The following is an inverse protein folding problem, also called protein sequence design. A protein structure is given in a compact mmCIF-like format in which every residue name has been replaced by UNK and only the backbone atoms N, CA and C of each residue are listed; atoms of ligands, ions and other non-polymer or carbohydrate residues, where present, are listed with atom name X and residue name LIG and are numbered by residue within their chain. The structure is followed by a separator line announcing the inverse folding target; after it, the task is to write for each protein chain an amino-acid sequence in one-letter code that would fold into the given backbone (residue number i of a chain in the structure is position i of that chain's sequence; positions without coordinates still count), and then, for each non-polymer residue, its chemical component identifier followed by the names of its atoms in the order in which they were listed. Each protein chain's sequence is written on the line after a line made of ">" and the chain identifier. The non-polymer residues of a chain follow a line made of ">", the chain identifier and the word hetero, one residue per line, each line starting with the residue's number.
data_IF_280706455776
#
_entry.id   IF_280706455776
#
_cell.length_a   1.000
_cell.length_b   1.000
_cell.length_c   1.000
_cell.angle_alpha   90.00
_cell.angle_beta   90.00
_cell.angle_gamma   90.00
#
_symmetry.space_group_name_H-M   'P 1'
#
loop_
_entity.id
_entity.type
_entity.pdbx_description
1 polymer ?
#
# COMPACT_ATOMS: atom_id res chain seq x y z
N UNK A 1 32.57 -59.72 -2.52
CA UNK A 1 31.81 -58.57 -1.53
C UNK A 1 32.98 -57.00 -1.73
N UNK A 2 34.09 -57.53 -1.59
CA UNK A 2 34.81 -55.87 -1.83
C UNK A 2 34.73 -55.04 -2.50
N UNK A 3 34.51 -55.70 -4.19
CA UNK A 3 34.15 -54.34 -5.35
C UNK A 3 32.71 -53.65 -5.41
N UNK A 4 31.50 -54.08 -4.31
CA UNK A 4 30.34 -53.40 -4.01
C UNK A 4 30.35 -52.67 -3.05
N UNK A 5 31.68 -52.91 -1.94
CA UNK A 5 32.19 -51.77 -1.09
C UNK A 5 32.76 -50.52 -1.56
N UNK A 6 33.58 -50.63 -1.93
CA UNK A 6 34.02 -49.66 -2.86
C UNK A 6 33.24 -48.77 -3.80
N UNK A 7 32.35 -49.25 -4.35
CA UNK A 7 31.15 -48.34 -5.18
C UNK A 7 30.81 -47.99 -4.72
N UNK A 8 30.18 -48.60 -3.80
CA UNK A 8 29.22 -47.75 -2.57
C UNK A 8 30.36 -46.67 -1.72
N UNK A 9 31.53 -46.96 -1.61
CA UNK A 9 32.58 -45.38 -0.92
C UNK A 9 32.12 -44.25 -1.99
N UNK A 10 32.39 -44.79 -2.85
CA UNK A 10 32.60 -43.97 -4.35
C UNK A 10 31.26 -43.12 -4.74
N UNK A 11 30.20 -43.81 -4.91
CA UNK A 11 28.59 -43.64 -4.77
C UNK A 11 28.21 -42.61 -3.68
N UNK A 12 29.11 -42.58 -2.34
CA UNK A 12 28.70 -41.54 -0.93
C UNK A 12 29.44 -40.82 -0.75
N UNK A 13 30.71 -40.68 -1.75
CA UNK A 13 31.62 -39.76 -1.96
C UNK A 13 31.50 -38.62 -2.64
N UNK A 14 30.86 -38.70 -4.01
CA UNK A 14 30.45 -38.14 -4.71
C UNK A 14 28.95 -37.71 -4.64
N UNK A 15 28.06 -38.04 -3.70
CA UNK A 15 26.89 -37.50 -3.21
C UNK A 15 27.18 -36.48 -2.48
N UNK A 16 28.62 -36.83 -1.64
CA UNK A 16 28.82 -35.56 -0.76
C UNK A 16 29.67 -34.34 -1.35
N UNK A 17 30.13 -34.32 -2.13
CA UNK A 17 30.33 -33.45 -3.07
C UNK A 17 29.30 -32.82 -3.48
N UNK A 18 28.11 -33.37 -4.43
CA UNK A 18 27.37 -32.87 -4.56
C UNK A 18 26.71 -32.06 -3.69
N UNK A 19 26.19 -32.91 -2.91
CA UNK A 19 25.81 -31.81 -1.46
C UNK A 19 26.19 -30.59 -0.81
N UNK A 20 27.71 -30.65 -1.21
CA UNK A 20 28.31 -29.92 -0.31
C UNK A 20 28.64 -28.44 -1.57
N UNK A 21 28.97 -29.11 -2.57
CA UNK A 21 28.93 -27.91 -3.97
C UNK A 21 27.37 -27.46 -3.92
N UNK A 22 26.85 -28.03 -3.61
CA UNK A 22 25.38 -27.46 -3.73
C UNK A 22 25.20 -26.56 -2.54
N UNK A 23 25.64 -26.68 -1.34
CA UNK A 23 25.53 -25.88 -0.02
C UNK A 23 26.60 -24.61 -0.05
N UNK A 24 27.83 -24.77 -1.00
CA UNK A 24 28.48 -23.01 -1.01
C UNK A 24 27.80 -22.53 -2.45
N UNK A 25 27.31 -23.23 -3.48
CA UNK A 25 26.53 -22.43 -4.25
C UNK A 25 25.39 -21.91 -3.27
N UNK A 26 24.46 -22.14 -2.68
CA UNK A 26 23.62 -21.23 -1.73
C UNK A 26 24.09 -20.30 -0.78
N UNK A 27 25.23 -20.98 -0.77
CA UNK A 27 25.81 -19.33 0.04
C UNK A 27 26.15 -18.45 -0.11
N UNK A 28 26.37 -18.95 -1.61
CA UNK A 28 27.17 -17.81 -3.06
C UNK A 28 26.02 -17.39 -3.66
N UNK A 29 24.63 -17.32 -3.40
CA UNK A 29 23.70 -17.01 -4.66
C UNK A 29 23.78 -15.30 -4.36
N UNK A 30 23.50 -14.96 -4.85
CA UNK A 30 23.53 -13.03 -5.35
C UNK A 30 22.46 -13.13 -6.00
N UNK A 31 21.78 -11.99 -6.23
CA UNK A 31 20.64 -11.00 -7.11
C UNK A 31 21.68 -10.28 -8.07
N UNK A 32 20.98 -10.12 -9.21
CA UNK A 32 21.27 -9.07 -10.48
C UNK A 32 20.77 -8.26 -10.21
N UNK A 33 21.20 -6.84 -10.70
CA UNK A 33 20.66 -5.63 -10.56
C UNK A 33 19.50 -5.59 -11.35
N UNK A 34 19.01 -6.43 -12.31
CA UNK A 34 17.27 -6.98 -13.04
C UNK A 34 16.84 -7.66 -11.86
N UNK A 35 17.17 -8.61 -11.39
CA UNK A 35 16.39 -9.24 -10.43
C UNK A 35 15.89 -8.50 -9.37
N UNK A 36 16.78 -7.58 -8.70
CA UNK A 36 16.31 -6.83 -8.01
C UNK A 36 15.49 -5.73 -8.26
N UNK A 37 15.53 -5.41 -9.40
CA UNK A 37 14.10 -4.35 -10.13
C UNK A 37 13.23 -5.61 -10.13
N UNK A 38 13.26 -6.57 -11.01
CA UNK A 38 11.53 -7.37 -10.61
C UNK A 38 11.44 -8.36 -9.50
N UNK A 39 11.60 -7.41 -8.11
CA UNK A 39 11.76 -7.78 -6.60
C UNK A 39 10.20 -7.19 -6.36
N UNK A 40 10.60 -5.86 -6.45
CA UNK A 40 10.07 -4.74 -6.57
C UNK A 40 8.22 -4.55 -6.83
N UNK A 41 7.54 -4.31 -6.02
CA UNK A 41 6.31 -4.15 -6.48
C UNK A 41 5.54 -2.55 -5.51
N UNK A 42 4.72 -1.78 -6.20
CA UNK A 42 3.88 -0.69 -5.84
C UNK A 42 2.97 -1.25 -4.79
N UNK A 43 2.12 -0.65 -3.80
CA UNK A 43 1.08 -1.35 -3.21
C UNK A 43 -0.16 0.18 -3.24
N UNK A 44 -0.78 0.03 -3.95
CA UNK A 44 -1.74 0.76 -3.71
C UNK A 44 -2.89 0.25 -2.89
N UNK A 45 -3.38 1.18 -1.85
CA UNK A 45 -3.73 1.00 -0.61
C UNK A 45 -4.97 2.01 -0.94
N UNK A 46 -6.24 1.44 -0.60
CA UNK A 46 -7.17 2.25 -0.77
C UNK A 46 -7.90 2.79 0.27
N UNK A 47 -8.08 3.04 1.36
CA UNK A 47 -8.76 3.02 2.41
C UNK A 47 -10.11 4.62 3.03
N UNK A 48 -11.36 4.23 3.41
CA UNK A 48 -12.19 4.79 3.62
C UNK A 48 -12.91 4.15 4.85
N UNK A 49 -13.76 4.95 5.55
CA UNK A 49 -14.26 4.80 6.80
C UNK A 49 -15.81 4.34 6.16
N UNK A 50 -16.94 3.15 6.53
CA UNK A 50 -17.66 2.91 6.27
C UNK A 50 -18.39 3.61 7.55
N UNK A 51 -19.51 4.51 7.93
CA UNK A 51 -20.38 4.65 8.35
C UNK A 51 -21.91 4.25 8.42
N UNK A 52 -22.16 2.59 8.87
CA UNK A 52 -22.91 2.30 8.97
C UNK A 52 -24.46 2.34 9.79
N UNK A 53 -25.19 2.69 9.45
CA UNK A 53 -26.61 3.16 11.02
C UNK A 53 -27.44 1.63 10.63
N UNK A 54 -27.59 1.26 11.71
CA UNK A 54 -28.94 0.06 11.83
C UNK A 54 -28.64 -0.77 11.32
N UNK A 55 -26.81 -1.53 10.64
CA UNK A 55 -26.01 -2.11 9.97
C UNK A 55 -26.23 -2.10 8.64
N UNK A 56 -26.52 -1.00 8.09
CA UNK A 56 -26.24 -0.59 6.64
C UNK A 56 -25.52 0.35 6.36
N UNK A 57 -24.46 0.58 5.44
CA UNK A 57 -23.61 1.28 5.31
C UNK A 57 -24.71 3.08 4.17
N UNK A 58 -24.24 3.69 4.84
CA UNK A 58 -25.27 4.81 4.36
C UNK A 58 -23.87 6.04 3.96
N UNK A 59 -23.24 6.03 4.60
CA UNK A 59 -22.10 7.11 4.84
C UNK A 59 -20.57 6.89 4.01
N UNK A 60 -19.78 7.02 3.38
CA UNK A 60 -18.42 6.53 3.19
C UNK A 60 -17.71 8.25 3.38
N UNK A 61 -16.62 7.93 4.42
CA UNK A 61 -15.50 9.32 4.34
C UNK A 61 -14.29 8.41 4.35
N UNK A 62 -13.26 9.36 3.33
CA UNK A 62 -11.70 9.42 3.66
C UNK A 62 -11.19 8.40 5.02
N UNK A 63 -11.40 9.62 5.96
CA UNK A 63 -10.63 9.66 7.36
C UNK A 63 -11.78 10.25 8.11
N UNK A 64 -11.93 9.58 9.03
CA UNK A 64 -13.55 10.09 10.27
C UNK A 64 -12.48 11.01 11.38
N UNK A 65 -10.93 10.95 11.29
CA UNK A 65 -10.04 11.51 12.11
C UNK A 65 -9.73 13.01 11.36
N UNK A 66 -10.03 13.28 10.48
CA UNK A 66 -9.60 14.60 9.36
C UNK A 66 -10.88 14.81 8.89
N UNK A 67 -10.63 16.56 9.38
CA UNK A 67 -11.63 17.78 9.03
C UNK A 67 -11.86 17.49 7.62
N UNK A 68 -11.05 17.65 6.90
CA UNK A 68 -11.01 18.01 5.64
C UNK A 68 -11.29 16.72 4.62
N UNK A 69 -11.10 15.30 5.31
CA UNK A 69 -11.68 14.22 4.86
C UNK A 69 -13.21 13.85 5.08
N UNK A 70 -13.89 14.58 6.15
CA UNK A 70 -15.21 14.62 6.61
C UNK A 70 -15.91 15.62 5.70
N UNK A 71 -15.54 16.70 5.32
CA UNK A 71 -15.96 17.70 4.37
C UNK A 71 -16.45 17.18 3.33
N UNK A 72 -15.35 15.58 3.03
CA UNK A 72 -15.38 14.92 1.66
C UNK A 72 -16.48 13.95 1.76
N UNK A 73 -17.58 13.50 2.61
CA UNK A 73 -17.88 12.20 3.03
C UNK A 73 -19.31 12.94 1.77
N UNK A 74 -19.97 11.32 1.60
CA UNK A 74 -20.33 11.13 0.14
C UNK A 74 -21.64 10.07 0.73
N UNK A 75 -22.88 9.62 -0.08
CA UNK A 75 -23.39 8.21 0.05
C UNK A 75 -23.10 7.78 -0.69
N UNK A 76 -22.16 7.50 -1.56
CA UNK A 76 -21.89 6.78 -2.94
C UNK A 76 -20.33 6.08 -2.72
N UNK A 77 -20.22 5.32 -2.82
CA UNK A 77 -18.98 4.35 -2.41
C UNK A 77 -17.66 4.50 -3.81
N UNK A 78 -18.63 4.62 -4.57
CA UNK A 78 -17.01 4.93 -5.87
C UNK A 78 -16.77 6.35 -5.79
N UNK A 79 -17.49 7.45 -5.33
CA UNK A 79 -16.84 8.67 -5.22
C UNK A 79 -15.70 8.56 -4.13
N UNK A 80 -15.67 7.88 -3.83
CA UNK A 80 -14.20 7.76 -2.63
C UNK A 80 -12.63 7.28 -3.36
N UNK A 81 -12.61 7.43 -4.62
CA UNK A 81 -11.16 7.24 -5.46
C UNK A 81 -10.52 8.14 -5.42
N UNK A 82 -10.29 9.35 -4.42
CA UNK A 82 -9.40 10.18 -4.25
C UNK A 82 -8.40 9.74 -3.16
N UNK A 83 -9.06 8.54 -2.18
CA UNK A 83 -8.04 8.20 -0.81
C UNK A 83 -7.19 7.21 -1.46
N UNK A 84 -6.39 7.24 -2.46
CA UNK A 84 -4.97 6.70 -2.93
C UNK A 84 -3.86 6.52 -2.21
N UNK A 85 -2.97 5.99 -1.36
CA UNK A 85 -2.41 6.10 -0.99
C UNK A 85 -1.47 4.36 -1.58
N UNK A 86 -0.08 5.38 -2.14
CA UNK A 86 1.15 4.29 -2.48
C UNK A 86 2.29 3.78 -1.88
N UNK A 87 2.85 2.57 -1.56
CA UNK A 87 3.79 2.27 -0.65
C UNK A 87 4.62 1.28 -1.33
N UNK A 88 5.98 1.16 -1.07
CA UNK A 88 6.74 0.43 -1.66
C UNK A 88 7.02 -1.47 -0.74
N UNK A 89 7.14 -2.53 -1.92
CA UNK A 89 7.06 -3.28 -1.32
C UNK A 89 8.01 -4.75 -1.97
N UNK A 90 8.10 -5.30 -2.06
CA UNK A 90 8.90 -6.77 -2.70
C UNK A 90 8.32 -7.78 -2.24
N UNK A 91 8.52 -8.91 -3.54
CA UNK A 91 8.13 -9.81 -3.34
C UNK A 91 8.82 -11.20 -2.32
N UNK A 92 8.71 -11.80 -1.66
CA UNK A 92 9.44 -12.76 -1.00
C UNK A 92 9.06 -14.04 -1.36
N UNK A 93 9.82 -15.21 -0.87
CA UNK A 93 9.76 -16.54 -1.33
C UNK A 93 9.14 -17.29 0.28
N UNK A 94 8.09 -17.88 0.14
CA UNK A 94 7.70 -18.44 1.23
C UNK A 94 8.56 -19.34 1.86
N UNK A 95 9.15 -20.35 1.50
CA UNK A 95 9.94 -21.41 1.79
C UNK A 95 11.68 -21.06 1.43
N UNK A 96 12.31 -21.27 2.71
CA UNK A 96 13.65 -21.21 2.50
C UNK A 96 14.25 -22.09 1.22
N UNK A 97 14.28 -23.15 1.27
CA UNK A 97 14.62 -24.26 0.33
C UNK A 97 14.17 -24.18 -0.99
N UNK A 98 12.74 -23.62 -1.14
CA UNK A 98 12.08 -23.73 -2.52
C UNK A 98 11.31 -22.66 -2.52
N UNK A 99 11.94 -22.00 -3.91
CA UNK A 99 11.69 -20.91 -4.54
C UNK A 99 10.05 -20.22 -4.88
N UNK A 100 9.42 -20.82 -3.99
CA UNK A 100 7.72 -20.63 -3.99
C UNK A 100 7.50 -19.36 -3.47
N UNK A 101 6.79 -18.51 -4.36
CA UNK A 101 6.04 -16.84 -3.46
C UNK A 101 5.00 -17.12 -3.09
N UNK A 102 3.97 -17.58 -3.84
CA UNK A 102 2.88 -18.23 -3.41
C UNK A 102 1.99 -16.33 -3.18
N UNK A 103 2.27 -15.87 -4.29
CA UNK A 103 1.95 -14.15 -4.08
C UNK A 103 2.56 -13.62 -2.68
N UNK A 104 3.11 -13.75 -1.93
CA UNK A 104 3.97 -13.16 -0.93
C UNK A 104 4.27 -12.16 -1.40
N UNK A 105 4.30 -10.64 -0.36
CA UNK A 105 4.88 -9.16 -0.70
C UNK A 105 4.61 -8.55 0.93
N UNK A 106 6.20 -8.38 0.94
CA UNK A 106 6.43 -7.26 2.00
C UNK A 106 6.77 -6.25 1.41
N UNK A 107 5.98 -4.85 2.86
CA UNK A 107 5.77 -4.13 2.39
C UNK A 107 5.96 -3.08 4.17
N UNK A 108 5.99 -2.09 4.56
CA UNK A 108 6.40 -1.07 5.29
C UNK A 108 5.25 0.10 5.34
N UNK A 109 5.00 0.46 6.84
CA UNK A 109 4.28 2.16 6.54
C UNK A 109 3.03 2.28 5.92
N UNK A 110 2.15 0.92 6.37
CA UNK A 110 0.87 1.05 6.04
C UNK A 110 0.11 0.88 7.30
N UNK A 111 -1.02 2.34 7.37
CA UNK A 111 -1.31 2.26 8.59
C UNK A 111 -2.43 1.15 8.89
N UNK A 112 -2.61 1.51 10.47
CA UNK A 112 -3.13 0.43 11.22
C UNK A 112 -4.39 0.17 10.48
N UNK A 113 -5.58 -0.74 10.00
CA UNK A 113 -6.73 -0.78 10.13
C UNK A 113 -6.89 -0.38 11.51
N UNK A 114 -8.06 0.72 11.43
CA UNK A 114 -8.58 1.17 12.72
C UNK A 114 -9.92 -0.19 12.89
N UNK A 115 -9.40 -1.02 14.05
CA UNK A 115 -10.84 -1.75 14.02
C UNK A 115 -12.40 -0.96 14.35
N UNK A 116 -13.44 -1.73 13.88
CA UNK A 116 -14.70 -1.17 14.18
C UNK A 116 -14.56 -0.82 15.46
N UNK A 117 -15.25 0.39 15.81
CA UNK A 117 -15.93 1.21 16.54
C UNK A 117 -17.27 1.16 16.70
N UNK A 118 -18.00 1.05 17.81
CA UNK A 118 -18.92 0.88 18.15
C UNK A 118 -19.57 2.12 19.00
N UNK A 119 -18.39 2.74 19.71
CA UNK A 119 -17.94 3.76 20.59
C UNK A 119 -19.07 4.87 20.09
N UNK A 120 -19.80 4.85 21.48
CA UNK A 120 -21.00 5.90 21.42
C UNK A 120 -20.89 6.98 21.38
N UNK A 121 -19.64 7.49 21.87
CA UNK A 121 -18.68 8.98 22.40
C UNK A 121 -18.01 9.00 20.70
N UNK A 122 -17.55 8.27 20.19
CA UNK A 122 -17.20 8.22 19.04
C UNK A 122 -17.49 8.68 17.92
N UNK A 123 -18.48 7.84 18.13
CA UNK A 123 -19.77 7.65 16.44
C UNK A 123 -20.44 9.03 17.01
N UNK A 124 -21.11 9.18 17.99
CA UNK A 124 -21.60 11.00 18.20
C UNK A 124 -21.11 12.09 18.24
N UNK A 125 -19.25 11.91 18.48
CA UNK A 125 -18.63 13.12 17.83
C UNK A 125 -18.70 13.55 16.40
N UNK A 126 -18.65 12.37 15.59
CA UNK A 126 -17.82 11.90 13.99
C UNK A 126 -19.31 12.33 13.63
N UNK A 127 -20.83 12.56 14.11
CA UNK A 127 -21.85 12.52 13.62
C UNK A 127 -22.31 13.95 13.76
N UNK A 128 -21.69 14.45 15.16
CA UNK A 128 -22.08 15.67 15.39
C UNK A 128 -21.25 16.74 14.13
N UNK A 129 -19.56 16.63 13.91
CA UNK A 129 -18.72 17.61 12.96
C UNK A 129 -19.46 17.21 11.59
N UNK A 130 -20.10 15.60 11.58
CA UNK A 130 -20.76 16.04 10.04
C UNK A 130 -21.90 17.17 9.58
N UNK A 131 -22.48 16.82 10.87
CA UNK A 131 -23.72 17.85 10.67
C UNK A 131 -23.28 19.47 10.67
N UNK A 132 -22.22 19.43 11.40
CA UNK A 132 -21.71 20.95 11.38
C UNK A 132 -21.12 21.33 10.27
N UNK A 133 -20.39 20.58 9.48
CA UNK A 133 -20.12 21.03 8.44
C UNK A 133 -20.77 21.03 6.97
N UNK A 134 -21.54 19.73 7.07
CA UNK A 134 -22.30 19.91 6.16
C UNK A 134 -23.37 20.75 6.12
N UNK A 135 -24.47 21.48 7.33
CA UNK A 135 -25.12 22.61 7.53
C UNK A 135 -24.17 23.59 7.20
N UNK A 136 -23.51 24.32 7.46
CA UNK A 136 -22.28 25.29 6.48
C UNK A 136 -21.99 24.94 5.69
N UNK A 137 -21.75 23.75 4.92
CA UNK A 137 -21.24 23.68 3.56
C UNK A 137 -22.40 24.07 2.66
N UNK A 138 -23.59 23.72 2.92
CA UNK A 138 -24.75 23.79 2.42
C UNK A 138 -25.37 25.21 2.17
N UNK A 139 -25.32 25.95 3.52
CA UNK A 139 -25.67 27.72 3.38
C UNK A 139 -25.30 28.39 2.45
N UNK A 140 -23.87 27.60 2.69
CA UNK A 140 -22.67 28.43 1.54
C UNK A 140 -23.02 28.07 0.19
N UNK A 141 -23.39 26.69 -0.29
CA UNK A 141 -23.67 26.64 -1.47
C UNK A 141 -24.87 27.35 -1.81
N UNK A 142 -26.22 27.41 -1.35
CA UNK A 142 -27.08 28.10 -1.48
C UNK A 142 -26.88 29.58 -1.85
N UNK A 143 -26.00 30.11 -0.76
CA UNK A 143 -25.62 31.24 -1.24
C UNK A 143 -25.11 31.96 -2.29
N UNK A 144 -23.97 30.75 -2.83
CA UNK A 144 -23.34 30.68 -4.12
C UNK A 144 -23.97 30.55 -5.41
N UNK A 145 -25.29 29.57 -5.30
CA UNK A 145 -26.11 29.43 -6.19
C UNK A 145 -26.78 30.62 -6.53
N UNK A 146 -27.63 30.98 -5.61
CA UNK A 146 -28.05 32.33 -6.33
C UNK A 146 -28.01 33.40 -6.76
N UNK A 147 -26.02 33.70 -6.70
CA UNK A 147 -25.56 34.69 -7.09
C UNK A 147 -25.38 34.07 -8.51
N UNK A 148 -25.28 33.03 -8.86
CA UNK A 148 -24.77 32.64 -10.07
C UNK A 148 -26.13 32.26 -10.79
N UNK A 149 -27.25 31.91 -10.13
CA UNK A 149 -28.54 31.79 -10.91
C UNK A 149 -28.89 33.68 -11.98
N UNK A 150 -28.14 34.41 -10.89
CA UNK A 150 -28.78 36.05 -10.94
C UNK A 150 -27.71 35.89 -12.44
N UNK A 151 -26.69 35.72 -12.09
CA UNK A 151 -25.38 35.70 -13.36
C UNK A 151 -25.94 34.82 -14.55
N UNK A 152 -26.47 33.99 -14.12
CA UNK A 152 -26.88 33.27 -15.56
C UNK A 152 -27.87 33.41 -16.19
N UNK A 153 -28.61 34.09 -15.39
CA UNK A 153 -30.14 34.94 -15.99
C UNK A 153 -29.94 36.48 -17.08
N UNK A 154 -29.10 37.32 -16.42
CA UNK A 154 -28.87 38.39 -16.66
C UNK A 154 -27.69 38.22 -18.09
N UNK A 155 -26.70 37.46 -18.16
CA UNK A 155 -25.81 37.40 -18.92
C UNK A 155 -25.72 36.10 -20.21
N UNK A 156 -25.81 35.90 -21.60
CA UNK A 156 -26.13 36.11 -22.08
C UNK A 156 -25.06 34.56 -23.21
N UNK A 157 -25.19 33.58 -24.00
CA UNK A 157 -23.92 32.85 -24.37
C UNK A 157 -22.97 33.21 -25.10
N UNK A 158 -23.44 34.42 -25.49
CA UNK A 158 -22.10 35.63 -26.58
C UNK A 158 -21.43 36.17 -25.42
N UNK A 159 -21.62 36.12 -24.23
CA UNK A 159 -20.45 36.71 -23.37
C UNK A 159 -19.57 35.84 -22.69
N UNK A 160 -18.54 36.96 -23.06
CA UNK A 160 -17.09 36.18 -22.38
C UNK A 160 -16.58 35.62 -21.04
N UNK A 161 -16.28 34.15 -21.27
CA UNK A 161 -16.68 33.87 -20.19
C UNK A 161 -18.04 32.94 -19.38
N UNK A 162 -19.05 32.86 -20.50
CA UNK A 162 -20.25 32.29 -19.82
C UNK A 162 -20.33 30.74 -19.89
N UNK A 163 -19.16 30.70 -20.74
CA UNK A 163 -19.13 28.65 -20.87
C UNK A 163 -18.42 28.47 -19.31
N UNK A 164 -17.50 29.24 -19.12
CA UNK A 164 -16.99 28.99 -18.02
C UNK A 164 -17.72 28.46 -16.45
N UNK A 165 -18.54 30.09 -16.83
CA UNK A 165 -19.71 29.85 -15.25
C UNK A 165 -20.76 28.78 -15.29
N UNK A 166 -21.14 28.04 -16.53
CA UNK A 166 -22.05 27.87 -17.17
C UNK A 166 -21.77 25.88 -16.45
N UNK A 167 -20.39 25.57 -16.55
CA UNK A 167 -19.84 24.60 -15.72
C UNK A 167 -19.47 24.40 -14.70
N UNK A 168 -18.96 26.11 -13.88
CA UNK A 168 -19.07 25.90 -12.73
C UNK A 168 -20.66 26.03 -12.06
N UNK A 169 -21.31 26.19 -12.58
CA UNK A 169 -23.06 26.29 -12.35
C UNK A 169 -23.10 24.94 -11.82
N UNK A 170 -22.66 23.77 -12.96
CA UNK A 170 -23.25 22.01 -13.27
C UNK A 170 -22.22 21.67 -12.05
N UNK A 171 -21.10 21.80 -11.80
CA UNK A 171 -20.35 21.24 -10.55
C UNK A 171 -20.71 21.72 -9.50
N UNK A 172 -21.25 22.99 -9.16
CA UNK A 172 -22.02 23.22 -8.08
C UNK A 172 -23.33 22.66 -7.84
N UNK A 173 -24.22 22.36 -8.84
CA UNK A 173 -25.15 21.45 -8.48
C UNK A 173 -25.19 19.95 -8.11
N UNK A 174 -24.21 19.07 -8.71
CA UNK A 174 -23.28 18.32 -8.41
C UNK A 174 -23.06 18.42 -6.46
N UNK A 175 -22.61 19.30 -6.28
CA UNK A 175 -21.66 19.49 -4.97
C UNK A 175 -23.33 19.67 -3.62
N UNK A 176 -23.87 20.67 -4.18
CA UNK A 176 -25.67 20.83 -3.52
C UNK A 176 -25.96 19.24 -3.42
N UNK A 177 -26.22 18.35 -4.35
CA UNK A 177 -26.81 17.01 -4.27
C UNK A 177 -26.21 16.25 -3.40
N UNK A 178 -25.11 16.19 -3.36
CA UNK A 178 -24.38 15.33 -2.44
C UNK A 178 -24.37 16.14 -1.20
N UNK A 179 -23.84 17.29 -1.15
CA UNK A 179 -24.63 17.42 0.36
C UNK A 179 -25.88 17.41 1.13
N UNK A 180 -26.57 17.61 0.07
CA UNK A 180 -28.24 17.30 0.64
C UNK A 180 -28.73 15.55 0.88
N UNK A 181 -27.88 15.05 0.01
CA UNK A 181 -27.72 13.65 0.34
C UNK A 181 -27.18 13.32 1.40
N UNK A 182 -25.88 13.85 2.06
CA UNK A 182 -25.72 13.65 3.47
C UNK A 182 -26.12 13.80 4.70
N UNK A 183 -26.79 15.33 4.17
CA UNK A 183 -27.64 15.94 5.08
C UNK A 183 -28.46 14.96 5.31
N UNK A 184 -29.90 14.58 3.99
CA UNK A 184 -30.89 13.81 4.46
C UNK A 184 -30.56 12.14 5.11
N UNK A 185 -29.20 11.17 4.89
CA UNK A 185 -28.56 10.16 6.07
C UNK A 185 -28.76 10.95 7.63
N UNK A 186 -28.10 12.41 8.01
CA UNK A 186 -28.06 12.52 8.91
C UNK A 186 -29.05 12.78 9.50
N UNK A 187 -29.97 13.84 9.06
CA UNK A 187 -31.73 13.91 9.25
C UNK A 187 -32.41 12.68 10.02
N UNK A 188 -31.95 11.74 9.29
CA UNK A 188 -32.87 10.60 9.70
C UNK A 188 -32.39 10.02 10.92
N UNK A 189 -31.48 10.11 11.50
CA UNK A 189 -31.05 9.60 12.76
C UNK A 189 -31.69 9.64 13.85
N UNK A 190 -32.21 8.87 14.84
CA UNK A 190 -32.93 8.56 15.88
C UNK A 190 -31.98 8.76 17.05
N UNK A 191 -32.70 8.57 18.11
CA UNK A 191 -31.78 8.70 19.53
C UNK A 191 -31.72 7.22 19.50
N UNK A 192 -32.19 6.24 18.60
CA UNK A 192 -32.40 5.01 18.68
C UNK A 192 -31.67 3.88 17.78
N UNK A 193 -31.11 4.52 16.76
CA UNK A 193 -30.06 4.14 15.62
C UNK A 193 -28.86 3.54 15.80
N UNK A 194 -28.42 2.68 15.78
CA UNK A 194 -27.33 2.26 15.96
C UNK A 194 -26.17 2.54 14.76
N UNK A 195 -25.39 2.85 15.26
CA UNK A 195 -24.07 3.46 14.93
C UNK A 195 -22.61 2.76 14.51
N UNK A 196 -22.35 2.59 13.72
CA UNK A 196 -20.83 1.65 14.03
C UNK A 196 -20.06 2.27 12.41
N UNK A 197 -18.93 2.29 12.70
CA UNK A 197 -17.96 2.91 12.54
C UNK A 197 -16.88 1.75 11.96
N UNK A 198 -16.40 1.91 10.17
CA UNK A 198 -15.33 0.65 9.75
C UNK A 198 -14.54 1.22 8.83
N UNK A 199 -13.24 1.00 9.60
CA UNK A 199 -12.48 1.11 8.20
C UNK A 199 -12.24 -0.04 7.25
N UNK A 200 -12.56 0.40 5.84
CA UNK A 200 -12.38 -0.32 5.16
C UNK A 200 -11.05 -0.34 4.05
N UNK A 201 -9.88 -1.17 3.93
CA UNK A 201 -8.67 -0.94 3.44
C UNK A 201 -8.87 -1.80 2.22
N UNK A 202 -8.64 -1.89 0.98
CA UNK A 202 -7.86 -2.54 -0.28
C UNK A 202 -6.88 -2.26 -0.68
N UNK A 203 -6.09 -3.47 -0.81
CA UNK A 203 -4.84 -3.22 -1.44
C UNK A 203 -4.85 -4.01 -2.83
N UNK A 204 -4.20 -3.17 -3.38
CA UNK A 204 -3.67 -3.64 -5.33
C UNK A 204 -1.96 -3.42 -5.62
N UNK A 205 -1.63 -4.56 -5.53
CA UNK A 205 -0.14 -4.65 -6.07
C UNK A 205 0.02 -4.58 -7.60
N UNK A 206 1.05 -3.38 -7.83
CA UNK A 206 1.32 -2.94 -9.15
C UNK A 206 2.41 -3.92 -9.19
N UNK A 207 3.07 -4.29 -10.07
CA UNK A 207 4.13 -4.74 -10.53
C UNK A 207 4.55 -4.85 -12.44
N UNK A 208 6.04 -4.69 -12.34
CA UNK A 208 6.56 -4.64 -14.03
C UNK A 208 6.81 -6.28 -13.73
N UNK A 209 6.45 -6.88 -14.92
CA UNK A 209 6.84 -8.27 -15.21
C UNK A 209 8.08 -8.10 -16.16
N UNK A 210 7.51 -8.89 -17.20
CA UNK A 210 8.80 -8.72 -18.50
C UNK A 210 8.33 -7.71 -19.41
N UNK A 211 7.14 -7.39 -19.12
CA UNK A 211 6.66 -6.25 -20.17
C UNK A 211 6.71 -4.48 -19.77
N UNK A 212 6.93 -3.60 -20.51
CA UNK A 212 6.99 -2.14 -19.61
C UNK A 212 6.07 -1.44 -18.88
N UNK A 213 4.32 -2.31 -19.17
CA UNK A 213 3.38 -1.76 -19.18
C UNK A 213 2.89 -2.81 -17.16
N UNK A 214 2.74 -1.89 -16.24
CA UNK A 214 2.27 -2.06 -15.00
C UNK A 214 1.02 -3.05 -14.84
N UNK A 215 1.24 -4.38 -14.29
CA UNK A 215 -0.20 -5.29 -14.14
C UNK A 215 -0.70 -5.03 -13.05
N UNK A 216 -1.70 -4.91 -12.49
CA UNK A 216 -2.51 -4.75 -11.24
C UNK A 216 -3.20 -6.19 -11.12
N UNK A 217 -2.85 -6.62 -9.59
CA UNK A 217 -3.68 -7.56 -9.05
C UNK A 217 -4.07 -7.97 -7.73
N UNK A 218 -4.99 -7.84 -6.93
CA UNK A 218 -5.75 -7.85 -6.25
C UNK A 218 -5.22 -8.51 -4.92
N UNK A 219 -5.05 -7.88 -3.46
CA UNK A 219 -3.96 -8.90 -2.39
C UNK A 219 -4.71 -8.20 -1.24
N UNK A 220 -4.65 -9.08 -0.27
CA UNK A 220 -5.24 -8.88 1.11
C UNK A 220 -3.83 -9.46 2.07
N UNK A 221 -4.28 -8.43 2.62
CA UNK A 221 -2.95 -8.21 4.31
C UNK A 221 -3.53 -9.59 5.18
N UNK A 222 -2.20 -10.06 5.21
CA UNK A 222 -2.28 -11.93 5.78
C UNK A 222 -2.26 -11.24 7.42
N UNK A 223 -1.16 -10.50 7.73
CA UNK A 223 -0.26 -9.79 8.98
C UNK A 223 0.23 -8.57 8.70
N UNK A 224 0.30 -8.24 10.05
CA UNK A 224 0.92 -6.85 10.36
C UNK A 224 1.98 -7.12 11.87
N UNK A 225 3.11 -6.61 11.77
CA UNK A 225 3.63 -6.06 13.46
C UNK A 225 3.88 -4.76 12.92
N UNK A 226 2.90 -4.60 13.89
CA UNK A 226 3.47 -3.00 14.47
C UNK A 226 4.47 -2.03 15.05
N UNK A 227 5.42 -3.13 15.70
CA UNK A 227 6.67 -2.62 16.69
C UNK A 227 7.35 -2.67 15.23
N UNK A 228 7.87 -3.09 14.04
CA UNK A 228 8.42 -3.28 13.03
C UNK A 228 7.84 -2.27 11.67
N UNK A 229 6.78 -2.01 12.03
CA UNK A 229 5.65 -1.73 10.74
C UNK A 229 5.86 -2.16 9.73
N UNK A 230 5.75 -3.35 9.74
CA UNK A 230 5.65 -4.22 8.33
C UNK A 230 4.54 -4.90 8.22
N UNK A 231 4.01 -5.12 7.03
CA UNK A 231 3.20 -5.70 6.86
C UNK A 231 3.24 -6.92 5.80
N UNK A 232 2.57 -7.92 5.75
CA UNK A 232 2.86 -9.28 4.79
C UNK A 232 1.35 -9.57 4.25
N UNK A 233 1.41 -9.32 3.22
CA UNK A 233 0.25 -9.25 1.97
C UNK A 233 0.43 -10.13 0.92
N UNK A 234 -0.66 -10.85 0.49
CA UNK A 234 -0.85 -11.86 -0.43
C UNK A 234 -1.57 -11.69 -1.22
N UNK A 235 -1.34 -12.27 -2.46
CA UNK A 235 -2.32 -11.71 -3.98
C UNK A 235 -3.56 -12.68 -3.43
N UNK A 236 -4.61 -12.69 -4.13
CA UNK A 236 -5.85 -13.04 -3.70
C UNK A 236 -5.85 -14.65 -4.61
N UNK A 237 -5.21 -14.64 -5.58
CA UNK A 237 -5.37 -16.35 -6.23
C UNK A 237 -4.06 -16.94 -5.25
N UNK A 238 -3.54 -16.48 -4.55
CA UNK A 238 -2.18 -17.48 -3.90
C UNK A 238 -1.20 -17.27 -5.00
N UNK A 239 -1.17 -16.98 -6.46
CA UNK A 239 -0.62 -17.28 -7.11
C UNK A 239 1.29 -16.11 -7.58
N UNK A 240 1.99 -16.56 -7.80
CA UNK A 240 3.24 -15.73 -8.33
C UNK A 240 2.87 -15.44 -9.44
N UNK A 241 3.08 -14.30 -10.33
CA UNK A 241 2.76 -13.01 -10.88
C UNK A 241 4.16 -13.36 -12.08
N UNK A 242 3.77 -13.68 -13.15
CA UNK A 242 4.92 -13.91 -13.98
C UNK A 242 5.86 -12.99 -14.44
N UNK A 243 6.93 -13.47 -14.49
CA UNK A 243 8.52 -12.09 -14.62
C UNK A 243 8.70 -11.38 -13.75
N UNK A 244 8.17 -11.72 -12.35
CA UNK A 244 8.79 -11.28 -10.89
C UNK A 244 9.80 -11.70 -10.32
N UNK A 245 10.65 -11.90 -9.24
CA UNK A 245 11.49 -12.10 -9.03
C UNK A 245 11.46 -12.12 -7.47
N UNK A 246 11.41 -13.31 -6.87
CA UNK A 246 11.09 -13.08 -5.22
C UNK A 246 12.02 -13.44 -4.27
N UNK A 247 12.27 -12.65 -3.44
CA UNK A 247 13.35 -12.58 -2.35
C UNK A 247 13.54 -13.71 -1.78
N UNK A 248 14.65 -14.85 -1.41
CA UNK A 248 14.60 -15.60 -0.49
C UNK A 248 15.19 -15.19 1.07
N UNK A 249 14.81 -15.54 1.59
CA UNK A 249 14.85 -15.16 2.81
C UNK A 249 15.76 -16.54 3.43
N UNK A 250 17.25 -16.70 3.20
CA UNK A 250 18.35 -17.26 3.57
C UNK A 250 18.61 -17.41 5.40
N UNK A 251 18.81 -18.48 5.97
CA UNK A 251 18.57 -18.87 7.47
C UNK A 251 20.44 -18.13 7.39
N UNK A 252 21.43 -17.94 7.19
CA UNK A 252 22.53 -17.47 8.07
C UNK A 252 22.72 -15.93 7.79
N UNK A 253 23.20 -15.73 8.77
CA UNK A 253 23.72 -14.00 9.04
C UNK A 253 25.07 -13.44 7.82
N UNK A 254 24.50 -12.60 7.51
CA UNK A 254 26.13 -12.33 7.10
C UNK A 254 25.99 -10.72 7.16
N UNK A 255 27.57 -10.30 7.22
CA UNK A 255 27.96 -9.59 7.54
C UNK A 255 27.29 -8.04 6.34
N UNK A 256 26.58 -7.30 7.22
CA UNK A 256 26.24 -6.16 5.87
C UNK A 256 27.34 -4.99 5.88
N UNK A 257 27.44 -5.07 4.46
CA UNK A 257 28.29 -4.31 3.90
C UNK A 257 28.27 -2.48 4.29
N UNK A 258 29.00 -1.59 4.45
CA UNK A 258 28.60 -0.36 4.73
C UNK A 258 28.32 0.24 2.93
N UNK A 259 27.97 -0.48 2.02
CA UNK A 259 27.55 -0.01 0.96
C UNK A 259 26.19 -0.84 0.61
N UNK A 260 25.13 -0.16 0.60
CA UNK A 260 23.41 -1.10 0.46
C UNK A 260 23.20 -0.39 -1.01
N UNK A 261 22.63 -1.47 -1.62
CA UNK A 261 21.69 -1.28 -2.72
C UNK A 261 19.89 -1.09 -2.55
N UNK A 262 19.22 -0.65 -2.85
CA UNK A 262 17.27 -0.80 -3.15
C UNK A 262 17.33 -0.15 -4.22
N UNK A 263 16.11 -0.90 -4.33
CA UNK A 263 14.77 -0.25 -5.80
C UNK A 263 14.20 0.48 -4.84
N UNK A 264 13.40 1.15 -5.53
CA UNK A 264 11.84 2.35 -5.21
C UNK A 264 12.14 2.85 -6.11
N UNK A 265 10.91 3.49 -6.17
CA UNK A 265 9.97 3.49 -7.04
C UNK A 265 10.19 5.70 -6.68
N UNK A 266 10.78 6.16 -7.10
CA UNK A 266 10.95 8.02 -7.26
C UNK A 266 9.80 8.47 -7.02
N UNK A 267 9.67 9.40 -6.02
CA UNK A 267 8.60 10.49 -5.79
C UNK A 267 7.17 9.37 -4.79
N UNK A 268 7.25 8.10 -4.91
CA UNK A 268 6.67 7.33 -3.86
C UNK A 268 6.06 7.62 -2.50
N UNK A 269 7.36 8.11 -1.70
CA UNK A 269 6.65 8.14 -0.68
C UNK A 269 6.26 9.80 -0.47
N UNK A 270 6.03 10.86 -1.20
CA UNK A 270 5.62 11.72 -1.29
C UNK A 270 4.57 11.80 -1.78
N UNK A 271 3.72 10.70 -2.49
CA UNK A 271 2.73 10.74 -3.27
C UNK A 271 2.93 11.16 -4.25
N UNK A 272 3.52 12.06 -4.87
CA UNK A 272 3.76 12.63 -5.91
C UNK A 272 3.48 12.30 -7.25
N UNK A 273 3.81 10.66 -7.36
CA UNK A 273 3.55 10.56 -8.90
C UNK A 273 2.62 9.13 -8.89
N UNK A 274 1.96 8.95 -10.48
CA UNK A 274 1.21 8.48 -10.58
C UNK A 274 2.10 6.93 -10.64
N UNK A 275 1.23 6.32 -10.80
CA UNK A 275 1.71 4.75 -10.01
C UNK A 275 1.67 3.74 -11.78
N UNK A 276 0.94 4.38 -12.79
CA UNK A 276 1.30 3.97 -13.91
C UNK A 276 2.67 4.39 -14.22
N UNK A 277 3.34 5.79 -14.56
CA UNK A 277 4.50 6.09 -14.64
C UNK A 277 5.96 6.49 -13.76
N UNK A 278 5.28 4.92 -12.99
CA UNK A 278 6.78 5.39 -12.09
C UNK A 278 7.36 4.20 -12.36
N UNK A 279 8.89 3.90 -13.05
CA UNK A 279 9.80 2.90 -13.29
C UNK A 279 10.41 2.94 -11.81
N UNK A 280 10.81 1.61 -11.65
CA UNK A 280 11.76 1.40 -10.34
C UNK A 280 13.09 1.55 -11.07
N UNK A 281 13.93 2.18 -9.62
CA UNK A 281 15.55 2.75 -9.92
C UNK A 281 15.86 1.92 -8.57
N UNK A 282 17.49 1.86 -9.57
CA UNK A 282 18.73 1.38 -8.42
C UNK A 282 18.91 2.80 -7.84
N UNK A 283 18.99 2.16 -6.59
CA UNK A 283 19.48 3.58 -5.24
C UNK A 283 20.66 2.86 -4.77
N UNK A 284 21.76 3.67 -4.26
CA UNK A 284 22.86 3.25 -3.38
C UNK A 284 22.87 4.00 -2.54
N UNK A 285 22.73 3.67 -1.26
CA UNK A 285 23.05 4.25 0.26
C UNK A 285 24.18 4.06 1.11
N UNK A 286 24.14 4.50 2.21
CA UNK A 286 25.56 4.14 3.02
C UNK A 286 24.91 3.66 4.19
N UNK A 287 24.85 2.17 4.95
CA UNK A 287 24.53 1.74 5.78
C UNK A 287 25.88 1.71 6.91
N UNK A 288 25.57 2.74 8.26
CA UNK A 288 25.99 2.89 9.75
C UNK A 288 25.60 2.56 10.65
N UNK A 289 26.04 1.69 11.88
CA UNK A 289 25.26 1.76 12.79
C UNK A 289 23.72 1.87 13.09
N UNK A 290 23.25 0.75 12.60
CA UNK A 290 21.81 0.46 11.33
C UNK A 290 20.85 1.25 11.21
N UNK A 291 21.96 2.48 10.82
CA UNK A 291 20.52 3.55 9.94
C UNK A 291 21.44 3.40 8.65
N UNK A 292 20.83 4.04 7.70
CA UNK A 292 21.04 4.32 6.44
C UNK A 292 21.02 5.38 6.19
N UNK A 293 21.99 5.63 5.12
CA UNK A 293 22.05 6.96 4.83
C UNK A 293 22.20 7.33 3.40
N UNK A 294 22.40 8.53 3.02
CA UNK A 294 22.34 8.84 1.39
C UNK A 294 20.53 8.00 0.56
N UNK A 295 19.63 7.71 1.26
CA UNK A 295 18.10 7.44 1.09
C UNK A 295 17.44 8.40 1.51
N UNK A 296 17.13 9.66 0.49
CA UNK A 296 16.63 10.54 0.92
C UNK A 296 14.90 10.12 0.21
N UNK A 297 13.97 10.48 1.14
CA UNK A 297 12.64 10.12 0.96
C UNK A 297 11.99 10.64 -0.56
N UNK A 298 12.39 11.42 -1.08
CA UNK A 298 12.24 11.57 -2.71
C UNK A 298 12.48 10.23 -3.28
N UNK A 299 13.42 9.73 -3.07
CA UNK A 299 13.92 8.42 -4.13
C UNK A 299 13.38 7.12 -3.31
N UNK A 300 13.48 7.17 -2.01
CA UNK A 300 13.31 6.38 -1.45
C UNK A 300 11.98 5.45 -0.45
N UNK A 301 11.61 4.79 -0.98
CA UNK A 301 9.87 4.35 0.41
C UNK A 301 10.24 3.85 1.08
N UNK A 302 9.74 4.08 2.41
CA UNK A 302 9.41 3.07 3.37
C UNK A 302 8.61 1.24 2.82
N UNK A 303 9.28 0.31 3.11
CA UNK A 303 9.28 -0.95 2.42
C UNK A 303 10.09 -1.24 1.53
N UNK A 304 10.75 -0.76 0.98
CA UNK A 304 11.83 -0.97 0.02
C UNK A 304 12.76 -2.04 0.21
N UNK A 305 13.46 -2.85 -0.92
CA UNK A 305 14.20 -4.03 -0.13
C UNK A 305 15.71 -3.59 -0.30
N UNK A 306 16.46 -3.99 0.49
CA UNK A 306 17.68 -3.66 1.02
C UNK A 306 18.83 -5.01 0.34
N UNK A 307 19.64 -4.52 -0.08
CA UNK A 307 20.53 -5.42 -0.49
C UNK A 307 21.91 -5.17 -0.31
N UNK A 308 22.53 -5.81 -0.23
CA UNK A 308 24.66 -5.46 -0.30
C UNK A 308 24.83 -5.56 -1.74
N UNK A 309 25.74 -4.41 -1.89
CA UNK A 309 26.79 -4.36 -2.85
C UNK A 309 26.82 -5.38 -4.01
N UNK A 310 26.87 -6.69 -3.47
CA UNK A 310 27.05 -7.92 -4.04
C UNK A 310 26.12 -8.64 -3.74
N UNK A 311 24.65 -7.99 -4.11
CA UNK A 311 23.21 -8.51 -4.64
C UNK A 311 22.68 -9.52 -3.63
N UNK A 312 23.04 -9.28 -1.82
CA UNK A 312 22.77 -10.45 -1.14
C UNK A 312 21.49 -9.65 -0.06
N UNK A 313 20.92 -9.77 -0.44
CA UNK A 313 19.23 -9.27 0.51
C UNK A 313 19.61 -9.27 2.50
N UNK A 314 19.57 -8.22 2.74
CA UNK A 314 19.66 -7.92 3.95
C UNK A 314 18.32 -7.64 5.08
N UNK A 315 17.49 -6.81 4.21
CA UNK A 315 16.55 -6.49 5.10
C UNK A 315 15.50 -5.80 4.09
N UNK A 316 14.98 -4.68 4.74
CA UNK A 316 13.83 -3.14 4.25
C UNK A 316 14.17 -2.52 5.08
N UNK A 317 13.40 -1.33 4.31
CA UNK A 317 13.69 -0.15 5.24
C UNK A 317 12.71 0.05 5.84
N UNK A 318 12.51 0.96 7.04
CA UNK A 318 11.10 1.41 7.73
C UNK A 318 11.86 2.64 8.56
N UNK A 319 11.04 3.58 8.04
CA UNK A 319 11.24 4.74 8.96
C UNK A 319 12.57 5.41 8.90
N UNK A 320 13.39 4.87 7.80
CA UNK A 320 14.74 5.50 7.90
C UNK A 320 15.28 4.85 8.67
N UNK A 321 14.97 3.64 9.29
CA UNK A 321 15.95 2.22 9.37
C UNK A 321 15.93 1.01 8.93
N UNK A 322 17.32 0.23 8.96
CA UNK A 322 17.08 -1.00 8.46
C UNK A 322 16.28 -2.05 9.23
N UNK A 323 15.37 -2.66 8.59
CA UNK A 323 14.58 -3.59 9.33
C UNK A 323 15.65 -4.97 9.03
N UNK A 324 16.29 -5.38 9.63
CA UNK A 324 17.10 -6.56 9.34
C UNK A 324 16.06 -7.90 8.95
N UNK A 325 16.77 -8.72 8.06
CA UNK A 325 16.03 -9.84 7.33
C UNK A 325 15.35 -10.60 8.65
N UNK A 326 16.23 -11.02 9.50
CA UNK A 326 15.33 -12.13 10.50
C UNK A 326 14.03 -11.57 10.89
N UNK A 327 13.77 -10.17 11.15
CA UNK A 327 12.61 -9.56 11.46
C UNK A 327 11.52 -10.02 10.43
N UNK A 328 12.29 -10.11 9.05
CA UNK A 328 11.19 -9.79 7.92
C UNK A 328 10.49 -11.31 7.67
N UNK A 329 12.00 -12.28 8.16
CA UNK A 329 11.39 -13.95 8.36
C UNK A 329 10.51 -14.31 9.25
N UNK A 330 10.91 -13.70 10.79
CA UNK A 330 9.53 -13.89 11.65
C UNK A 330 8.50 -13.47 11.12
N UNK A 331 8.23 -12.65 10.50
CA UNK A 331 6.57 -11.83 9.85
C UNK A 331 6.00 -12.87 9.10
N UNK A 332 7.02 -13.97 8.17
CA UNK A 332 6.62 -14.98 6.94
C UNK A 332 6.40 -16.07 8.00
N UNK A 333 7.32 -16.32 8.53
CA UNK A 333 6.70 -18.19 9.26
C UNK A 333 5.72 -18.39 10.25
N UNK A 334 5.45 -17.17 10.88
CA UNK A 334 4.22 -17.57 11.49
C UNK A 334 3.07 -17.39 11.09
N UNK A 335 3.06 -17.11 10.05
CA UNK A 335 1.42 -17.26 9.26
C UNK A 335 1.07 -18.83 8.83
N UNK A 336 2.03 -19.64 9.28
CA UNK A 336 1.48 -21.01 8.77
C UNK A 336 0.51 -21.46 10.26
#
# INVERSE_FOLDING_TARGET
>A
MKRHRKKLIYSMLFALILMVSGILAWFSFRYSDTEIMRCTAVIEIKSYDEISIDGHPKLFVGNINSASSLAHATTIKDSLHKNVRFNAGFWINRCMILPSCQGHVVTAGIPSPLARSNDSAVTNHVIRQLKTIFTAHHDSLISIADELNYYLRVHGVQDEGFHTISQYAAKLRHEQQRTDSVLAVIKRLTAQSKITIHRRTTYTLLYYGNGQTPQRIAAKLIRRNDKDKLALLQTVDQHTPDGICAVNLLPWHQPIMTVVKTVSHPGLALQLASPDSICPGNITGIYRQGRVYGLPKLLVADGSPLFSANGIYIGTLSGGQLISRSRVTQLSEKAK
#
